data_IF_797975426813
#
_entry.id   IF_797975426813
#
_cell.length_a   1.000
_cell.length_b   1.000
_cell.length_c   1.000
_cell.angle_alpha   90.00
_cell.angle_beta   90.00
_cell.angle_gamma   90.00
#
_symmetry.space_group_name_H-M   'P 1'
#
loop_
_entity.id
_entity.type
_entity.pdbx_description
1 polymer ?
#
# COMPACT_ATOMS: atom_id res chain seq x y z
N UNK A 1 -38.91 -46.33 -78.75
CA UNK A 1 -38.29 -45.08 -78.19
C UNK A 1 -38.01 -44.32 -76.92
N UNK A 2 -39.00 -45.08 -76.14
CA UNK A 2 -39.32 -44.73 -74.68
C UNK A 2 -38.48 -45.73 -73.76
N UNK A 3 -37.98 -46.51 -73.77
CA UNK A 3 -37.14 -47.73 -72.61
C UNK A 3 -35.70 -47.03 -71.90
N UNK A 4 -34.91 -46.02 -72.87
CA UNK A 4 -33.86 -45.63 -72.72
C UNK A 4 -33.38 -44.51 -71.35
N UNK A 5 -34.69 -43.73 -71.35
CA UNK A 5 -34.89 -42.24 -70.73
C UNK A 5 -35.11 -42.91 -69.01
N UNK A 6 -35.68 -43.55 -69.24
CA UNK A 6 -36.44 -44.09 -67.61
C UNK A 6 -35.03 -44.80 -66.51
N UNK A 7 -34.60 -45.24 -67.09
CA UNK A 7 -33.41 -45.82 -66.60
C UNK A 7 -32.31 -44.64 -65.92
N UNK A 8 -31.80 -43.84 -66.80
CA UNK A 8 -30.92 -42.85 -66.61
C UNK A 8 -31.95 -42.11 -65.19
N UNK A 9 -32.97 -41.76 -65.64
CA UNK A 9 -33.49 -41.00 -64.60
C UNK A 9 -33.83 -41.68 -62.74
N UNK A 10 -33.80 -42.92 -63.17
CA UNK A 10 -33.95 -43.78 -61.62
C UNK A 10 -32.44 -43.65 -61.45
N UNK A 11 -31.21 -44.26 -62.05
CA UNK A 11 -30.21 -44.19 -61.41
C UNK A 11 -29.35 -42.38 -61.11
N UNK A 12 -29.84 -41.59 -61.68
CA UNK A 12 -29.47 -39.83 -61.48
C UNK A 12 -30.51 -39.88 -59.65
N UNK A 13 -31.76 -40.29 -59.83
CA UNK A 13 -32.40 -39.93 -58.51
C UNK A 13 -31.81 -41.06 -56.65
N UNK A 14 -31.19 -42.40 -57.55
CA UNK A 14 -30.70 -43.06 -56.69
C UNK A 14 -28.95 -42.54 -56.17
N UNK A 15 -28.36 -42.06 -56.94
CA UNK A 15 -27.11 -40.75 -56.69
C UNK A 15 -27.81 -40.04 -55.91
N UNK A 16 -28.58 -38.90 -56.35
CA UNK A 16 -29.31 -37.57 -54.98
C UNK A 16 -29.44 -38.06 -54.22
N UNK A 17 -30.08 -39.79 -54.08
CA UNK A 17 -30.60 -40.00 -52.43
C UNK A 17 -29.13 -40.22 -51.69
N UNK A 18 -28.37 -41.12 -52.21
CA UNK A 18 -26.93 -41.44 -51.66
C UNK A 18 -25.87 -39.77 -51.70
N UNK A 19 -25.97 -38.78 -52.45
CA UNK A 19 -25.64 -37.66 -51.72
C UNK A 19 -25.93 -37.15 -50.81
N UNK A 20 -27.56 -36.45 -50.82
CA UNK A 20 -28.27 -36.25 -49.66
C UNK A 20 -27.74 -37.20 -48.15
N UNK A 21 -28.32 -38.14 -47.77
CA UNK A 21 -27.32 -39.16 -46.93
C UNK A 21 -25.97 -38.81 -46.16
N UNK A 22 -25.21 -38.76 -47.49
CA UNK A 22 -23.88 -38.37 -46.91
C UNK A 22 -22.98 -37.30 -46.51
N UNK A 23 -24.26 -36.32 -47.28
CA UNK A 23 -24.26 -34.79 -46.47
C UNK A 23 -24.55 -34.61 -45.27
N UNK A 24 -25.87 -35.35 -45.29
CA UNK A 24 -26.64 -35.11 -43.47
C UNK A 24 -25.66 -35.86 -42.30
N UNK A 25 -25.22 -37.39 -42.61
CA UNK A 25 -24.24 -38.00 -41.68
C UNK A 25 -22.93 -36.77 -41.59
N UNK A 26 -22.30 -36.38 -42.81
CA UNK A 26 -21.12 -35.21 -42.58
C UNK A 26 -21.76 -33.93 -41.76
N UNK A 27 -22.82 -33.69 -41.76
CA UNK A 27 -23.38 -32.55 -40.74
C UNK A 27 -23.45 -33.00 -39.65
N UNK A 28 -23.96 -34.34 -39.23
CA UNK A 28 -24.17 -34.53 -37.72
C UNK A 28 -22.90 -34.80 -37.05
N UNK A 29 -21.86 -35.60 -38.20
CA UNK A 29 -20.75 -35.63 -37.03
C UNK A 29 -19.57 -34.41 -37.23
N UNK A 30 -20.18 -33.43 -38.15
CA UNK A 30 -19.41 -31.79 -37.86
C UNK A 30 -19.83 -31.27 -36.50
N UNK A 31 -21.38 -31.90 -35.93
CA UNK A 31 -21.95 -31.01 -35.16
C UNK A 31 -21.29 -31.75 -33.90
N UNK A 32 -21.33 -33.42 -33.98
CA UNK A 32 -20.80 -33.90 -32.54
C UNK A 32 -19.70 -33.41 -32.66
N UNK A 33 -18.75 -33.35 -33.14
CA UNK A 33 -16.90 -32.68 -32.96
C UNK A 33 -17.35 -31.15 -32.68
N UNK A 34 -18.33 -30.42 -32.87
CA UNK A 34 -18.25 -29.07 -32.22
C UNK A 34 -18.84 -29.36 -30.59
N UNK A 35 -20.04 -30.11 -30.11
CA UNK A 35 -20.32 -30.50 -29.06
C UNK A 35 -19.22 -30.87 -28.08
N UNK A 36 -18.22 -31.65 -28.71
CA UNK A 36 -17.11 -32.09 -27.98
C UNK A 36 -16.03 -30.99 -28.05
N UNK A 37 -16.03 -30.09 -28.63
CA UNK A 37 -14.84 -29.34 -28.93
C UNK A 37 -15.18 -28.23 -27.54
N UNK A 38 -16.65 -27.72 -27.20
CA UNK A 38 -17.31 -27.08 -26.74
C UNK A 38 -16.86 -27.60 -25.31
N UNK A 39 -17.18 -28.63 -24.98
CA UNK A 39 -17.43 -29.46 -23.46
C UNK A 39 -15.69 -29.39 -23.36
N UNK A 40 -14.60 -29.51 -24.22
CA UNK A 40 -13.52 -29.45 -23.81
C UNK A 40 -12.76 -28.22 -23.20
N UNK A 41 -13.51 -27.27 -24.51
CA UNK A 41 -13.22 -25.95 -23.99
C UNK A 41 -13.65 -25.65 -22.22
N UNK A 42 -14.63 -25.76 -21.96
CA UNK A 42 -15.71 -25.90 -21.02
C UNK A 42 -14.91 -26.52 -19.45
N UNK A 43 -14.56 -27.50 -20.20
CA UNK A 43 -13.33 -28.41 -18.84
C UNK A 43 -12.71 -27.86 -18.49
N UNK A 44 -11.84 -27.25 -19.64
CA UNK A 44 -10.42 -26.19 -19.46
C UNK A 44 -10.26 -25.17 -18.41
N UNK A 45 -11.65 -24.47 -19.26
CA UNK A 45 -11.97 -23.30 -18.05
C UNK A 45 -12.66 -23.36 -16.59
N UNK A 46 -13.25 -24.97 -16.46
CA UNK A 46 -13.35 -24.98 -15.13
C UNK A 46 -12.15 -25.34 -14.34
N UNK A 47 -10.94 -26.09 -14.89
CA UNK A 47 -10.09 -26.44 -14.35
C UNK A 47 -8.96 -25.09 -13.99
N UNK A 48 -8.99 -24.24 -14.96
CA UNK A 48 -8.32 -22.98 -14.81
C UNK A 48 -8.94 -21.96 -13.55
N UNK A 49 -10.64 -22.13 -13.83
CA UNK A 49 -10.92 -21.20 -12.81
C UNK A 49 -10.98 -21.86 -11.40
N UNK A 50 -11.29 -22.79 -11.12
CA UNK A 50 -10.25 -23.82 -9.77
C UNK A 50 -9.15 -23.32 -9.17
N UNK A 51 -7.71 -23.02 -9.87
CA UNK A 51 -6.33 -22.78 -9.98
C UNK A 51 -6.68 -21.53 -9.78
N UNK A 52 -7.17 -20.48 -10.23
CA UNK A 52 -7.06 -18.91 -10.15
C UNK A 52 -7.99 -18.72 -9.30
N UNK A 53 -8.84 -19.14 -9.21
CA UNK A 53 -9.72 -18.74 -7.24
C UNK A 53 -9.07 -19.23 -6.26
N UNK A 54 -8.17 -20.14 -5.98
CA UNK A 54 -6.91 -20.54 -4.96
C UNK A 54 -6.24 -20.26 -5.33
N UNK A 55 -5.33 -19.81 -6.28
CA UNK A 55 -4.08 -18.68 -5.98
C UNK A 55 -4.25 -17.34 -5.94
N UNK A 56 -5.38 -16.53 -6.79
CA UNK A 56 -5.45 -14.94 -6.87
C UNK A 56 -6.45 -14.84 -5.19
N UNK A 57 -7.29 -15.78 -4.99
CA UNK A 57 -8.00 -15.74 -3.62
C UNK A 57 -7.04 -15.83 -2.45
N UNK A 58 -6.18 -16.61 -2.13
CA UNK A 58 -5.12 -16.21 -1.13
C UNK A 58 -4.35 -15.41 -1.35
N UNK A 59 -3.60 -14.83 -2.12
CA UNK A 59 -2.89 -13.84 -2.52
C UNK A 59 -3.57 -12.72 -1.95
N UNK A 60 -4.79 -12.74 -2.68
CA UNK A 60 -5.65 -11.29 -2.37
C UNK A 60 -6.30 -11.37 -0.81
N UNK A 61 -6.54 -12.77 -0.52
CA UNK A 61 -7.00 -12.55 0.88
C UNK A 61 -6.13 -12.01 2.25
N UNK A 62 -4.30 -12.58 2.09
CA UNK A 62 -2.76 -12.34 2.13
C UNK A 62 -3.09 -10.72 2.42
N UNK A 63 -2.74 -10.15 1.38
CA UNK A 63 -2.95 -8.20 0.72
C UNK A 63 -3.86 -7.98 1.40
N UNK A 64 -5.07 -8.44 1.77
CA UNK A 64 -6.35 -7.70 2.74
C UNK A 64 -6.34 -7.67 4.19
N UNK A 65 -5.79 -8.85 4.82
CA UNK A 65 -5.00 -9.11 5.99
C UNK A 65 -4.13 -8.03 6.50
N UNK A 66 -2.67 -8.25 5.95
CA UNK A 66 -1.88 -7.28 5.78
C UNK A 66 -1.96 -5.77 5.97
N UNK A 67 -2.97 -5.36 4.72
CA UNK A 67 -3.34 -4.17 4.64
C UNK A 67 -4.19 -3.94 6.33
N UNK A 68 -4.73 -4.26 6.70
CA UNK A 68 -5.67 -3.90 8.04
C UNK A 68 -4.68 -4.30 8.90
N UNK A 69 -3.77 -4.37 8.99
CA UNK A 69 -2.68 -4.25 10.08
C UNK A 69 -1.98 -3.02 9.65
N UNK A 70 -1.41 -2.79 8.76
CA UNK A 70 -0.92 -1.79 8.53
C UNK A 70 -1.55 -0.40 8.23
N UNK A 71 -2.82 -0.69 7.98
CA UNK A 71 -4.06 0.70 8.69
C UNK A 71 -4.40 0.73 10.36
N UNK A 72 -3.85 -0.05 11.06
CA UNK A 72 -4.01 -0.26 12.50
C UNK A 72 -3.31 0.24 13.09
N UNK A 73 -2.10 -0.02 12.89
CA UNK A 73 -0.29 0.66 12.79
C UNK A 73 -0.44 1.81 12.85
N UNK A 74 -0.54 2.47 11.29
CA UNK A 74 -0.48 3.74 11.27
C UNK A 74 -1.31 4.79 11.35
N UNK A 75 -2.79 4.20 11.68
CA UNK A 75 -3.59 5.12 12.88
C UNK A 75 -2.94 5.69 14.35
N UNK A 76 -2.49 4.48 15.38
CA UNK A 76 -1.91 4.81 16.42
C UNK A 76 -0.54 5.54 16.34
N UNK A 77 0.35 5.07 15.60
CA UNK A 77 1.35 6.09 15.48
C UNK A 77 1.18 7.43 14.94
N UNK A 78 0.42 7.80 13.93
CA UNK A 78 -0.27 8.79 13.89
C UNK A 78 -0.73 10.00 14.55
N UNK A 79 -1.12 9.00 15.72
CA UNK A 79 -1.75 9.62 17.02
C UNK A 79 -1.02 9.59 17.85
N UNK A 80 0.22 9.00 18.12
CA UNK A 80 1.63 9.28 19.24
C UNK A 80 1.67 10.43 18.66
N UNK A 81 2.39 10.33 17.27
CA UNK A 81 3.31 11.06 16.58
C UNK A 81 2.21 12.72 17.10
N UNK A 82 1.54 12.61 16.59
CA UNK A 82 0.11 13.78 16.72
C UNK A 82 0.31 14.63 18.21
N UNK A 83 0.46 13.89 19.11
CA UNK A 83 1.06 13.98 20.77
C UNK A 83 2.29 15.08 20.51
N UNK A 84 3.48 14.13 20.04
CA UNK A 84 4.45 15.11 19.95
C UNK A 84 4.61 16.25 19.32
N UNK A 85 4.30 15.85 17.69
CA UNK A 85 3.85 17.63 17.08
C UNK A 85 3.44 18.51 17.81
N UNK A 86 1.75 18.51 18.89
CA UNK A 86 1.87 19.55 19.48
C UNK A 86 2.30 19.90 20.28
N UNK A 87 3.12 19.24 21.18
CA UNK A 87 4.52 19.41 22.01
C UNK A 87 5.40 20.23 21.22
N UNK A 88 6.16 19.91 20.09
CA UNK A 88 7.06 20.68 19.26
C UNK A 88 6.79 21.78 18.86
N UNK A 89 5.63 21.90 18.56
CA UNK A 89 4.93 22.98 17.78
C UNK A 89 4.85 24.44 18.41
N UNK A 90 4.77 24.28 19.65
CA UNK A 90 5.40 25.25 21.19
C UNK A 90 6.84 25.60 20.84
N UNK A 91 7.63 24.86 20.37
CA UNK A 91 8.93 25.62 20.18
C UNK A 91 9.32 26.37 18.92
N UNK A 92 8.04 26.22 18.23
CA UNK A 92 8.38 27.22 16.71
C UNK A 92 7.38 28.51 16.89
N UNK A 93 6.68 28.48 18.48
CA UNK A 93 6.65 29.79 18.48
C UNK A 93 6.81 30.87 19.65
N UNK A 94 6.79 31.76 19.70
CA UNK A 94 7.44 32.76 21.49
C UNK A 94 6.79 32.42 21.88
N UNK A 95 6.90 32.10 23.14
CA UNK A 95 6.75 31.65 25.01
C UNK A 95 6.30 33.12 25.20
N UNK A 96 5.07 33.40 25.49
CA UNK A 96 4.19 34.53 26.48
C UNK A 96 4.75 34.24 27.61
N UNK A 97 4.68 33.41 28.22
CA UNK A 97 5.02 33.67 30.12
C UNK A 97 6.39 33.82 29.90
N UNK A 98 7.50 33.88 28.39
CA UNK A 98 8.84 33.93 29.06
C UNK A 98 8.79 35.67 28.29
N UNK A 99 8.42 35.99 27.66
CA UNK A 99 8.07 37.20 27.15
C UNK A 99 7.98 37.69 28.31
N UNK A 100 6.72 37.45 28.85
CA UNK A 100 6.02 38.48 30.14
C UNK A 100 7.03 38.04 31.52
N UNK A 101 7.75 36.75 32.17
CA UNK A 101 9.01 36.90 32.79
C UNK A 101 9.81 38.49 32.43
N UNK A 102 10.35 38.27 31.53
CA UNK A 102 11.47 39.12 30.78
C UNK A 102 11.29 41.02 30.67
N UNK A 103 10.12 40.61 30.32
CA UNK A 103 9.48 42.32 30.65
C UNK A 103 8.97 42.40 32.22
N UNK A 104 8.60 41.68 33.17
CA UNK A 104 8.42 41.87 34.55
C UNK A 104 10.10 41.95 35.28
N UNK A 105 10.86 40.97 34.76
CA UNK A 105 12.33 41.53 34.95
C UNK A 105 13.31 43.06 35.00
N UNK A 106 12.68 43.49 33.91
CA UNK A 106 12.99 44.55 32.69
C UNK A 106 12.12 45.77 33.80
N UNK A 107 11.07 45.19 34.58
CA UNK A 107 10.41 47.08 35.09
C UNK A 107 10.98 46.78 36.34
N UNK A 108 11.60 45.70 37.15
CA UNK A 108 12.01 45.35 38.17
C UNK A 108 13.08 46.02 38.26
N UNK A 109 13.97 45.78 37.02
CA UNK A 109 15.41 46.71 37.43
C UNK A 109 14.92 47.74 37.13
N UNK A 110 14.10 48.58 36.14
CA UNK A 110 13.78 49.78 36.22
C UNK A 110 13.48 50.40 37.21
N UNK A 111 12.48 50.35 38.09
CA UNK A 111 12.24 50.21 39.50
C UNK A 111 13.33 50.47 40.73
N UNK A 112 13.79 49.96 40.70
CA UNK A 112 15.48 49.27 41.18
C UNK A 112 16.12 50.88 41.18
N UNK A 113 16.76 50.75 39.85
CA UNK A 113 17.20 51.63 39.38
C UNK A 113 16.72 53.22 39.59
N UNK A 114 15.51 53.60 39.66
CA UNK A 114 15.14 54.92 39.75
C UNK A 114 14.72 55.08 41.51
N UNK A 115 15.00 53.89 42.26
CA UNK A 115 15.31 54.34 43.45
C UNK A 115 16.78 54.84 43.96
N UNK A 116 17.42 54.53 43.05
CA UNK A 116 18.66 54.74 43.62
C UNK A 116 19.32 55.89 42.81
N UNK A 117 18.39 56.73 41.85
CA UNK A 117 18.42 57.64 40.98
C UNK A 117 19.10 57.49 39.84
N UNK A 118 19.40 56.26 39.20
CA UNK A 118 20.09 55.78 37.99
C UNK A 118 18.87 55.52 36.91
N UNK A 119 19.21 55.54 35.78
CA UNK A 119 17.98 55.49 34.61
C UNK A 119 18.83 54.31 34.05
N UNK A 120 17.97 53.21 33.59
CA UNK A 120 18.22 52.00 32.47
C UNK A 120 17.28 52.20 31.41
N UNK A 121 18.11 52.59 30.19
CA UNK A 121 17.42 52.45 28.67
C UNK A 121 16.42 50.89 28.50
N UNK A 122 15.18 51.22 28.08
CA UNK A 122 14.27 50.01 27.74
C UNK A 122 14.93 49.39 26.66
N UNK A 123 15.02 48.21 26.97
CA UNK A 123 15.76 47.12 25.29
C UNK A 123 14.00 47.14 25.17
N UNK A 124 14.10 46.90 23.82
CA UNK A 124 13.16 46.03 23.34
C UNK A 124 13.39 44.92 23.11
N UNK A 125 12.51 43.72 23.36
CA UNK A 125 12.68 42.44 23.16
C UNK A 125 13.21 42.07 21.78
N UNK A 126 14.03 41.09 22.10
CA UNK A 126 15.04 40.67 20.43
C UNK A 126 13.69 39.94 19.40
N UNK A 127 13.69 39.99 18.59
CA UNK A 127 12.77 39.17 17.83
C UNK A 127 12.93 37.94 18.16
N UNK A 128 11.92 36.79 18.04
CA UNK A 128 11.39 35.79 18.14
C UNK A 128 12.92 34.90 17.24
N UNK A 129 13.36 34.03 17.13
CA UNK A 129 14.13 33.25 16.28
C UNK A 129 13.71 31.60 17.19
N UNK A 130 13.27 31.01 16.11
CA UNK A 130 13.04 29.14 16.68
C UNK A 130 14.63 28.91 16.58
N UNK A 131 14.94 28.34 17.31
CA UNK A 131 15.66 26.93 17.43
C UNK A 131 16.04 26.54 15.54
N UNK A 132 17.00 26.62 15.43
CA UNK A 132 17.47 24.91 14.28
C UNK A 132 16.90 23.94 14.36
N UNK A 133 17.22 23.15 15.22
CA UNK A 133 16.79 21.62 15.79
C UNK A 133 15.35 21.55 16.00
N UNK A 134 14.71 23.10 16.67
CA UNK A 134 13.06 22.72 16.72
C UNK A 134 12.60 22.33 15.33
N UNK A 135 13.00 23.63 14.41
CA UNK A 135 12.43 23.47 12.70
C UNK A 135 13.09 22.35 12.19
N UNK A 136 14.22 21.84 12.17
CA UNK A 136 14.16 20.33 11.60
C UNK A 136 13.55 19.18 12.05
N UNK A 137 13.12 19.13 13.40
CA UNK A 137 12.68 17.96 14.44
C UNK A 137 10.57 18.54 13.80
N UNK A 138 10.13 19.82 14.01
CA UNK A 138 9.13 20.03 12.90
C UNK A 138 8.77 19.30 11.93
N UNK A 139 9.88 19.45 11.20
CA UNK A 139 10.06 19.45 9.68
C UNK A 139 10.02 17.66 9.39
N UNK A 140 10.83 17.28 10.08
CA UNK A 140 10.84 15.97 10.20
C UNK A 140 9.39 14.80 10.25
N UNK A 141 8.90 15.49 11.80
CA UNK A 141 7.63 15.05 12.50
C UNK A 141 6.39 14.95 11.38
N UNK A 142 6.07 16.62 10.66
CA UNK A 142 5.39 16.85 9.43
C UNK A 142 5.07 15.73 8.34
N UNK A 143 6.25 15.44 7.86
CA UNK A 143 6.66 14.80 6.96
C UNK A 143 6.36 13.32 7.22
N UNK A 144 6.72 12.55 8.88
CA UNK A 144 6.47 11.64 9.30
C UNK A 144 4.64 11.48 8.92
N UNK A 145 3.97 12.03 9.78
CA UNK A 145 2.60 12.34 9.58
C UNK A 145 1.96 11.93 8.40
N UNK A 146 2.71 12.52 7.24
CA UNK A 146 2.51 12.71 5.95
C UNK A 146 2.57 11.39 5.44
N UNK A 147 3.73 10.89 5.45
CA UNK A 147 4.20 9.67 4.86
C UNK A 147 3.23 7.85 5.79
N UNK A 148 2.75 8.22 7.27
CA UNK A 148 2.29 7.42 7.54
C UNK A 148 0.56 7.37 6.91
N UNK A 149 -0.03 8.58 7.01
CA UNK A 149 -1.18 8.91 6.46
C UNK A 149 -1.53 8.87 4.73
N UNK A 150 -0.75 8.81 3.91
CA UNK A 150 -0.42 8.51 2.75
C UNK A 150 -0.04 6.69 2.62
N UNK A 151 0.52 6.20 3.23
CA UNK A 151 0.46 4.82 3.75
C UNK A 151 -0.60 4.07 3.96
N UNK A 152 -1.83 4.93 5.23
CA UNK A 152 -2.87 3.99 5.55
C UNK A 152 -4.21 4.52 4.18
N UNK A 153 -4.04 5.64 3.57
CA UNK A 153 -4.86 5.69 2.37
C UNK A 153 -4.13 4.80 1.24
N UNK A 154 -3.31 4.35 1.07
CA UNK A 154 -3.09 3.54 -0.18
C UNK A 154 -3.47 1.73 0.29
N UNK A 155 -3.29 1.72 1.71
CA UNK A 155 -3.72 0.17 2.28
C UNK A 155 -5.03 0.16 2.14
N UNK A 156 -6.36 1.16 2.08
CA UNK A 156 -7.55 1.16 1.96
C UNK A 156 -7.97 1.26 0.63
N UNK A 157 -6.71 1.53 -0.25
CA UNK A 157 -6.89 1.62 -2.00
C UNK A 157 -6.99 -0.05 -2.13
N UNK A 158 -5.96 -0.68 -1.63
CA UNK A 158 -5.77 -1.97 -1.90
C UNK A 158 -7.19 -2.91 -1.43
N UNK A 159 -7.37 -2.14 0.08
CA UNK A 159 -8.38 -3.38 0.58
C UNK A 159 -10.22 -2.53 -0.09
N UNK A 160 -10.02 -2.07 -0.80
CA UNK A 160 -11.13 -1.69 -1.17
C UNK A 160 -11.22 -2.28 -2.79
N UNK A 161 -9.91 -2.23 -3.26
CA UNK A 161 -9.44 -3.30 -4.58
C UNK A 161 -9.86 -4.90 -4.43
N UNK A 162 -9.28 -5.24 -3.43
CA UNK A 162 -9.62 -6.49 -3.07
C UNK A 162 -10.87 -6.87 -2.90
N UNK A 163 -11.91 -5.92 -1.96
CA UNK A 163 -12.98 -6.83 -1.67
C UNK A 163 -13.94 -6.33 -2.89
N UNK A 164 -13.98 -5.36 -3.79
CA UNK A 164 -13.95 -5.30 -5.34
C UNK A 164 -14.24 -6.38 -5.73
N UNK A 165 -12.83 -6.74 -6.06
CA UNK A 165 -12.52 -8.15 -7.52
C UNK A 165 -13.39 -9.07 -6.38
N UNK A 166 -13.09 -9.66 -5.44
CA UNK A 166 -14.10 -10.71 -4.31
C UNK A 166 -15.09 -10.96 -4.73
N UNK A 167 -15.79 -9.48 -4.59
CA UNK A 167 -17.66 -9.38 -4.92
C UNK A 167 -17.90 -9.80 -6.35
N UNK A 168 -17.17 -9.36 -7.78
CA UNK A 168 -17.05 -9.48 -9.32
C UNK A 168 -17.00 -10.49 -9.16
N UNK A 169 -15.86 -11.94 -8.59
CA UNK A 169 -15.74 -12.75 -9.16
C UNK A 169 -16.75 -14.04 -8.55
N UNK A 170 -17.01 -13.54 -7.20
CA UNK A 170 -18.43 -14.55 -6.17
C UNK A 170 -19.64 -14.42 -7.07
N UNK A 171 -20.29 -13.53 -7.38
CA UNK A 171 -21.51 -12.95 -7.64
C UNK A 171 -22.15 -13.53 -9.23
N UNK A 172 -21.33 -14.41 -10.08
CA UNK A 172 -21.70 -14.56 -11.09
C UNK A 172 -21.82 -16.19 -11.72
N UNK A 173 -22.88 -16.88 -12.18
CA UNK A 173 -22.99 -17.97 -12.23
C UNK A 173 -22.60 -19.15 -13.11
N UNK A 174 -21.72 -17.74 -14.82
CA UNK A 174 -20.95 -18.30 -15.58
C UNK A 174 -19.75 -17.89 -15.45
N UNK A 175 -19.15 -20.05 -15.36
CA UNK A 175 -17.95 -20.00 -15.40
C UNK A 175 -17.05 -19.62 -16.20
N UNK A 176 -17.00 -19.15 -17.84
CA UNK A 176 -16.70 -19.25 -18.98
C UNK A 176 -16.45 -17.47 -18.19
N UNK A 177 -17.45 -16.89 -18.02
CA UNK A 177 -17.36 -15.50 -17.55
C UNK A 177 -16.57 -14.74 -16.23
N UNK A 178 -16.41 -15.91 -15.43
CA UNK A 178 -15.74 -15.45 -14.55
C UNK A 178 -14.42 -15.64 -15.09
N UNK A 179 -13.64 -16.48 -15.35
CA UNK A 179 -12.84 -17.09 -15.61
C UNK A 179 -12.39 -15.97 -16.56
N UNK A 180 -12.90 -14.98 -17.35
CA UNK A 180 -12.63 -14.00 -18.66
C UNK A 180 -12.48 -12.54 -16.95
N UNK A 181 -12.60 -12.32 -16.17
CA UNK A 181 -12.90 -11.79 -15.14
C UNK A 181 -11.22 -11.79 -14.24
N UNK A 182 -11.22 -12.79 -14.12
CA UNK A 182 -9.98 -13.19 -13.31
C UNK A 182 -8.70 -12.85 -14.00
N UNK A 183 -8.77 -13.68 -15.27
CA UNK A 183 -7.77 -12.93 -16.41
C UNK A 183 -7.38 -11.54 -16.77
N UNK A 184 -8.88 -10.66 -16.49
CA UNK A 184 -8.78 -9.50 -16.61
C UNK A 184 -8.08 -8.67 -15.67
N UNK A 185 -8.56 -9.12 -14.75
CA UNK A 185 -8.07 -8.82 -13.22
C UNK A 185 -6.58 -8.86 -13.38
N UNK A 186 -5.80 -10.22 -13.37
CA UNK A 186 -4.76 -10.50 -13.80
C UNK A 186 -3.65 -9.14 -14.16
N UNK A 187 -3.84 -9.86 -15.78
CA UNK A 187 -3.00 -8.88 -16.38
C UNK A 187 -3.32 -7.18 -15.97
N UNK A 188 -4.69 -6.94 -15.12
CA UNK A 188 -5.29 -5.33 -14.98
C UNK A 188 -3.58 -5.33 -13.46
N UNK A 189 -3.88 -6.09 -12.92
CA UNK A 189 -2.86 -6.23 -11.44
C UNK A 189 -1.43 -6.14 -12.31
N UNK A 190 -1.10 -6.73 -13.14
CA UNK A 190 0.51 -6.68 -13.59
C UNK A 190 0.55 -5.55 -14.83
N UNK A 191 -0.17 -4.86 -15.32
CA UNK A 191 -0.41 -3.70 -15.91
C UNK A 191 0.40 -2.57 -15.08
N UNK A 192 -0.90 -2.40 -14.22
CA UNK A 192 -0.80 -1.04 -13.00
C UNK A 192 0.22 -1.19 -12.10
N UNK A 193 0.98 -2.43 -12.08
CA UNK A 193 2.02 -3.09 -10.83
C UNK A 193 1.56 -2.90 -9.55
N UNK A 194 0.35 -3.86 -9.34
CA UNK A 194 -0.57 -3.99 -8.12
C UNK A 194 0.67 -4.39 -6.94
N UNK A 195 1.46 -5.29 -7.08
CA UNK A 195 2.21 -5.71 -6.10
C UNK A 195 3.48 -4.87 -5.63
N UNK A 196 4.01 -3.59 -7.14
CA UNK A 196 4.82 -2.89 -6.44
C UNK A 196 3.97 -1.80 -5.73
N UNK A 197 3.01 -1.55 -5.47
CA UNK A 197 1.90 -0.84 -4.84
C UNK A 197 2.02 -2.10 -3.44
N UNK A 198 1.30 -2.85 -2.84
CA UNK A 198 1.36 -3.53 -1.64
C UNK A 198 2.59 -3.40 -1.21
N UNK A 199 3.57 -3.85 -1.97
CA UNK A 199 5.40 -4.25 -1.43
C UNK A 199 5.64 -2.40 -0.99
N UNK A 200 5.38 -1.60 -1.96
CA UNK A 200 5.69 0.11 -1.59
C UNK A 200 5.32 0.60 0.04
N UNK A 201 3.73 0.25 0.21
CA UNK A 201 3.25 0.73 1.35
C UNK A 201 3.71 0.21 2.82
N UNK A 202 4.17 -0.85 3.47
CA UNK A 202 5.07 -0.91 4.71
C UNK A 202 6.38 -0.39 4.20
N UNK A 203 7.22 0.05 3.00
CA UNK A 203 8.21 0.97 2.82
C UNK A 203 7.89 2.49 3.58
N UNK A 204 6.93 3.22 2.93
CA UNK A 204 6.55 4.40 3.34
C UNK A 204 6.42 4.94 4.87
N UNK A 205 6.05 3.42 5.06
CA UNK A 205 5.68 3.40 6.71
C UNK A 205 6.97 3.27 7.92
N UNK A 206 8.15 2.25 7.22
CA UNK A 206 9.00 2.10 7.49
C UNK A 206 9.94 3.89 7.46
N UNK A 207 9.98 4.28 6.43
CA UNK A 207 10.55 5.44 6.15
C UNK A 207 9.78 6.53 7.18
N UNK A 208 8.83 6.60 7.19
CA UNK A 208 8.16 7.12 7.82
C UNK A 208 8.57 6.98 9.48
N UNK A 209 8.67 6.03 10.45
CA UNK A 209 9.19 5.35 11.62
C UNK A 209 10.76 6.35 11.62
N UNK A 210 11.41 6.08 10.96
CA UNK A 210 12.92 6.83 10.45
C UNK A 210 12.96 7.86 10.90
N UNK A 211 11.72 8.72 10.02
CA UNK A 211 12.04 10.21 10.73
C UNK A 211 11.73 10.62 11.47
N UNK A 212 10.52 9.73 12.60
CA UNK A 212 9.77 10.16 13.68
C UNK A 212 11.18 10.01 14.62
N UNK A 213 12.06 8.68 14.43
CA UNK A 213 13.49 8.56 15.64
C UNK A 213 14.15 9.44 15.56
N UNK A 214 15.13 10.06 14.38
CA UNK A 214 15.64 11.05 13.66
C UNK A 214 15.01 12.59 14.77
N UNK A 215 13.86 13.00 14.44
CA UNK A 215 12.93 14.03 15.14
C UNK A 215 12.86 13.76 16.35
N UNK A 216 12.76 12.35 16.66
CA UNK A 216 12.82 12.59 18.54
C UNK A 216 14.25 12.75 19.31
N UNK A 217 15.65 12.56 18.21
CA UNK A 217 17.09 12.46 18.72
C UNK A 217 16.99 14.59 18.66
N UNK A 218 16.64 15.00 17.64
CA UNK A 218 16.80 16.30 17.73
C UNK A 218 15.68 16.98 18.33
N UNK A 219 14.52 16.51 18.83
CA UNK A 219 13.67 17.16 19.77
C UNK A 219 14.71 17.54 21.22
N UNK A 220 15.08 16.18 21.67
CA UNK A 220 15.91 15.90 22.55
C UNK A 220 17.69 17.16 22.65
N UNK A 221 17.52 17.73 21.92
CA UNK A 221 19.06 18.40 21.99
C UNK A 221 19.17 19.77 22.69
N UNK A 222 17.89 20.18 23.01
CA UNK A 222 17.70 21.30 23.55
C UNK A 222 17.62 20.87 24.96
N UNK A 223 16.88 19.96 25.07
CA UNK A 223 16.32 19.98 26.66
C UNK A 223 17.36 18.73 27.40
N UNK A 224 18.03 18.54 27.10
CA UNK A 224 19.08 17.45 28.08
C UNK A 224 20.28 16.72 26.95
N UNK A 225 21.37 16.81 27.37
CA UNK A 225 22.46 16.11 26.52
C UNK A 225 22.44 14.67 26.67
N UNK A 226 22.31 14.36 28.04
CA UNK A 226 22.37 13.02 28.28
C UNK A 226 21.14 12.16 28.34
N UNK A 227 20.05 12.51 28.09
CA UNK A 227 19.04 11.95 27.28
C UNK A 227 18.98 11.70 25.90
N UNK A 228 19.24 12.83 25.43
CA UNK A 228 19.92 12.32 24.02
C UNK A 228 20.60 11.44 23.50
N UNK A 229 22.22 11.24 24.35
CA UNK A 229 22.79 9.98 23.89
C UNK A 229 22.30 8.88 24.48
N UNK A 230 22.07 9.01 25.57
CA UNK A 230 21.07 7.75 26.21
C UNK A 230 20.04 7.24 24.94
N UNK A 231 19.01 8.66 24.57
CA UNK A 231 18.11 7.86 23.25
C UNK A 231 18.31 7.59 22.12
N UNK A 232 19.75 8.02 21.89
CA UNK A 232 20.41 7.84 20.77
C UNK A 232 21.09 6.56 20.59
N UNK A 233 22.24 6.30 21.43
CA UNK A 233 22.21 4.49 21.78
C UNK A 233 21.21 3.53 21.54
N UNK A 234 19.95 3.82 22.25
CA UNK A 234 19.00 3.23 22.27
C UNK A 234 18.63 2.63 20.11
N UNK A 235 18.45 3.66 19.88
CA UNK A 235 18.14 3.69 18.62
C UNK A 235 18.79 3.01 18.09
N UNK A 236 20.28 3.87 17.97
CA UNK A 236 20.98 2.98 17.25
C UNK A 236 21.49 1.54 17.62
N UNK A 237 21.15 0.50 18.44
CA UNK A 237 21.33 -0.32 18.54
C UNK A 237 19.54 -0.85 17.67
N UNK A 238 18.96 -0.66 17.90
CA UNK A 238 17.43 -0.88 17.34
C UNK A 238 17.91 -1.23 15.73
N UNK A 239 18.18 -0.07 15.47
CA UNK A 239 18.78 0.09 13.62
C UNK A 239 20.00 -0.52 13.56
N UNK A 240 20.74 -1.22 14.25
CA UNK A 240 21.82 -2.22 13.79
C UNK A 240 20.93 -3.91 13.81
N UNK A 241 20.19 -3.77 14.87
CA UNK A 241 19.42 -4.86 14.95
C UNK A 241 18.30 -5.12 14.17
N UNK A 242 17.81 -4.02 13.32
CA UNK A 242 16.93 -4.13 11.81
C UNK A 242 18.00 -4.20 10.95
N UNK A 243 18.91 -3.56 10.46
CA UNK A 243 20.13 -3.68 9.51
C UNK A 243 20.36 -5.44 9.72
N UNK A 244 20.78 -6.08 10.15
CA UNK A 244 21.13 -6.94 10.58
C UNK A 244 20.18 -7.98 10.13
N UNK A 245 18.70 -8.27 10.60
CA UNK A 245 17.80 -9.02 10.63
C UNK A 245 17.25 -8.56 8.58
N UNK A 246 17.26 -7.23 8.30
CA UNK A 246 17.05 -7.02 6.80
C UNK A 246 18.36 -7.67 5.85
N UNK A 247 19.50 -7.85 6.33
CA UNK A 247 20.74 -8.59 5.61
C UNK A 247 21.23 -9.21 6.07
N UNK A 248 19.97 -10.43 7.07
CA UNK A 248 20.51 -11.83 7.25
C UNK A 248 20.39 -12.81 6.01
N UNK A 249 19.15 -12.38 5.39
CA UNK A 249 18.63 -13.39 4.32
C UNK A 249 19.77 -13.14 3.03
N UNK A 250 20.34 -12.03 2.96
CA UNK A 250 21.30 -11.76 2.00
C UNK A 250 22.37 -12.63 2.01
N UNK A 251 22.75 -12.76 3.11
CA UNK A 251 24.40 -13.75 3.94
C UNK A 251 23.58 -15.29 3.79
N UNK A 252 22.84 -15.43 4.84
CA UNK A 252 22.40 -16.82 4.67
C UNK A 252 21.00 -17.57 4.33
N UNK A 253 21.00 -18.04 2.96
CA UNK A 253 19.52 -18.22 2.46
C UNK A 253 18.59 -19.11 3.25
N UNK A 254 19.32 -19.58 3.90
CA UNK A 254 18.47 -20.54 5.39
C UNK A 254 17.54 -19.71 6.31
N UNK A 255 17.71 -18.61 6.44
CA UNK A 255 17.43 -18.03 7.36
C UNK A 255 15.53 -17.48 7.19
N UNK A 256 15.07 -18.00 8.74
CA UNK A 256 13.89 -18.11 8.73
C UNK A 256 12.75 -16.70 8.35
N UNK A 257 14.01 -15.45 8.94
CA UNK A 257 13.26 -14.39 8.68
C UNK A 257 12.94 -13.88 7.09
N UNK A 258 11.85 -13.94 6.72
CA UNK A 258 11.24 -13.33 5.53
C UNK A 258 11.49 -11.59 5.54
N UNK A 259 11.94 -10.68 5.21
CA UNK A 259 11.91 -9.33 5.22
C UNK A 259 10.73 -8.70 4.19
N UNK A 260 10.17 -7.40 4.25
CA UNK A 260 8.88 -7.37 3.01
C UNK A 260 10.48 -7.23 1.83
N UNK A 261 11.41 -7.01 1.64
CA UNK A 261 12.50 -6.07 1.00
C UNK A 261 13.55 -7.83 0.69
N UNK A 262 13.10 -9.27 0.86
CA UNK A 262 13.77 -9.99 0.12
C UNK A 262 12.61 -11.19 -0.61
N UNK A 263 11.47 -10.07 -1.32
CA UNK A 263 10.40 -10.73 -1.66
C UNK A 263 10.45 -10.30 -3.14
#
# INVERSE_FOLDING_TARGET
MVSCSTSHLFKFKHVLNILATRIEKAEEVASDRSNADEDACSKLWAVYLGEAEKYDGELVAGWKDDMSDLVVFSSLYSSVLTAFIIESYRTLQPDSGVLTVSLLTQISQQLAAAANGTTVPFQTPNDFQPDSSSVICNLLWFLALVLALTCSLLAIFVQQWTRDFKQKTTLRPSPVLRAKIFMYSYFGMRKFGMHAVVDLIPFLLHISLLLFFVGLVEFLIPVNKTVQYLMSSFLAVYALVYLLLTFLPIIYLDAPFRTPLSR
#
